data_IF_758602551928
#
_entry.id   IF_758602551928
#
_cell.length_a   1.000
_cell.length_b   1.000
_cell.length_c   1.000
_cell.angle_alpha   90.00
_cell.angle_beta   90.00
_cell.angle_gamma   90.00
#
_symmetry.space_group_name_H-M   'P 1'
#
loop_
_entity.id
_entity.type
_entity.pdbx_description
1 polymer ?
#
# COMPACT_ATOMS: atom_id res chain seq x y z
N UNK A 1 14.00 4.86 5.23
CA UNK A 1 13.07 3.23 6.12
C UNK A 1 12.17 2.27 4.87
N UNK A 2 13.10 1.21 5.03
CA UNK A 2 12.27 -0.27 4.02
C UNK A 2 10.72 -0.04 3.75
N UNK A 3 10.09 -0.25 2.86
CA UNK A 3 9.15 0.01 2.18
C UNK A 3 8.15 -1.67 3.29
N UNK A 4 8.97 -2.46 3.37
CA UNK A 4 7.98 -3.41 3.89
C UNK A 4 8.26 -3.05 5.59
N UNK A 5 9.48 -2.25 6.00
CA UNK A 5 9.54 -2.09 7.23
C UNK A 5 8.25 -1.10 8.02
N UNK A 6 7.63 -0.22 6.64
CA UNK A 6 6.74 0.78 7.06
C UNK A 6 5.36 -0.28 7.15
N UNK A 7 5.32 -1.15 6.54
CA UNK A 7 3.88 -2.11 6.80
C UNK A 7 3.97 -2.55 7.85
N UNK A 8 5.50 -3.40 8.56
CA UNK A 8 5.13 -3.92 9.51
C UNK A 8 4.80 -3.41 10.98
N UNK A 9 5.52 -2.07 10.93
CA UNK A 9 4.92 -0.66 11.63
C UNK A 9 3.61 0.02 11.66
N UNK A 10 3.44 -0.71 10.39
CA UNK A 10 1.50 -0.06 10.32
C UNK A 10 0.67 -1.13 11.00
N UNK A 11 1.14 -2.59 11.17
CA UNK A 11 0.19 -3.48 11.08
C UNK A 11 -0.21 -3.61 12.70
N UNK A 12 -1.28 -3.57 13.17
CA UNK A 12 -1.85 -3.75 14.42
C UNK A 12 -1.56 -5.50 14.49
N UNK A 13 -1.60 -5.72 16.23
CA UNK A 13 -1.40 -7.12 16.32
C UNK A 13 -2.33 -8.57 15.36
N UNK A 14 -3.37 -8.55 15.00
CA UNK A 14 -4.44 -9.01 14.48
C UNK A 14 -3.45 -9.30 12.93
N UNK A 15 -3.23 -8.15 11.65
CA UNK A 15 -3.24 -8.34 10.93
C UNK A 15 -1.32 -8.33 10.80
N UNK A 16 -0.95 -7.99 12.09
CA UNK A 16 0.81 -8.54 11.78
C UNK A 16 1.01 -9.98 11.54
N UNK A 17 -0.03 -10.74 12.76
CA UNK A 17 0.27 -12.51 13.15
C UNK A 17 -0.39 -13.21 12.21
N UNK A 18 -1.45 -12.84 11.13
CA UNK A 18 -1.42 -13.05 10.18
C UNK A 18 -0.74 -12.83 8.80
N UNK A 19 0.09 -11.53 8.73
CA UNK A 19 0.66 -11.93 7.71
C UNK A 19 2.25 -12.51 8.54
N UNK A 20 2.99 -12.26 9.27
CA UNK A 20 3.92 -13.41 9.79
C UNK A 20 3.80 -14.76 9.16
N UNK A 21 2.29 -15.40 9.87
CA UNK A 21 1.97 -16.82 9.62
C UNK A 21 1.93 -17.36 7.89
N UNK A 22 1.23 -16.32 7.40
CA UNK A 22 1.69 -16.10 6.27
C UNK A 22 2.85 -16.42 5.24
N UNK A 23 4.07 -15.90 5.63
CA UNK A 23 5.17 -15.33 5.11
C UNK A 23 5.83 -17.13 5.27
N UNK A 24 5.62 -17.04 7.13
CA UNK A 24 6.07 -18.24 7.17
C UNK A 24 6.13 -19.74 6.36
N UNK A 25 4.53 -19.53 6.24
CA UNK A 25 4.15 -20.90 5.52
C UNK A 25 3.81 -20.77 3.60
N UNK A 26 4.87 -19.92 3.52
CA UNK A 26 4.67 -19.22 1.84
C UNK A 26 5.20 -20.47 0.97
N UNK A 27 6.51 -20.50 1.25
CA UNK A 27 8.18 -22.01 0.81
C UNK A 27 8.41 -22.24 2.04
N UNK A 28 9.28 -23.10 1.66
CA UNK A 28 10.26 -23.84 2.42
C UNK A 28 11.19 -22.65 2.31
N UNK A 29 11.40 -22.03 1.68
CA UNK A 29 12.77 -20.68 1.22
C UNK A 29 12.42 -19.70 2.22
N UNK A 30 11.01 -19.41 2.95
CA UNK A 30 10.85 -18.14 3.35
C UNK A 30 11.69 -17.85 4.10
N UNK A 31 12.93 -18.36 5.34
CA UNK A 31 13.36 -18.15 6.13
C UNK A 31 13.71 -16.92 6.49
N UNK A 32 14.66 -16.10 5.09
CA UNK A 32 14.82 -14.80 5.11
C UNK A 32 14.04 -14.16 5.17
N UNK A 33 12.76 -13.75 4.29
CA UNK A 33 11.92 -13.32 4.31
C UNK A 33 11.20 -13.30 5.75
N UNK A 34 10.52 -14.54 6.34
CA UNK A 34 10.61 -14.25 7.59
C UNK A 34 11.17 -13.72 8.94
N UNK A 35 12.92 -13.88 8.63
CA UNK A 35 14.00 -13.30 9.74
C UNK A 35 13.67 -11.99 9.53
N UNK A 36 13.18 -11.16 8.41
CA UNK A 36 13.34 -9.92 8.23
C UNK A 36 12.04 -9.01 8.80
N UNK A 37 10.99 -9.89 8.77
CA UNK A 37 9.88 -9.47 9.42
C UNK A 37 10.09 -9.57 11.10
N UNK A 38 10.58 -10.48 11.41
CA UNK A 38 10.74 -10.82 12.99
C UNK A 38 11.91 -9.34 13.91
N UNK A 39 12.66 -9.31 12.87
CA UNK A 39 13.65 -8.10 13.36
C UNK A 39 13.65 -6.94 13.24
N UNK A 40 12.48 -6.48 12.49
CA UNK A 40 11.61 -5.04 12.28
C UNK A 40 10.99 -4.92 13.90
N UNK A 41 11.49 -3.60 14.13
CA UNK A 41 11.12 -2.69 16.00
C UNK A 41 9.77 -2.24 14.98
N UNK A 42 8.43 -2.86 15.69
CA UNK A 42 6.88 -2.35 15.22
C UNK A 42 6.38 -0.86 15.52
N UNK A 43 7.48 -0.06 16.66
CA UNK A 43 7.19 1.12 16.99
C UNK A 43 7.32 2.35 15.86
N UNK A 44 6.35 3.19 15.51
CA UNK A 44 6.68 3.99 14.41
C UNK A 44 7.27 4.95 14.85
N UNK A 45 7.82 5.50 15.66
CA UNK A 45 8.60 6.54 16.10
C UNK A 45 10.58 5.71 16.05
N UNK A 46 10.65 4.52 16.14
CA UNK A 46 11.84 4.01 15.70
C UNK A 46 12.60 3.90 14.71
N UNK A 47 13.50 4.80 14.29
CA UNK A 47 14.64 4.34 12.83
C UNK A 47 15.10 3.14 13.13
N UNK A 48 15.21 2.71 11.86
CA UNK A 48 16.22 1.61 11.88
C UNK A 48 16.77 1.27 10.77
N UNK A 49 18.42 1.58 10.86
CA UNK A 49 19.39 1.19 10.16
C UNK A 49 19.25 0.61 9.17
N UNK A 50 19.56 0.33 8.00
CA UNK A 50 19.97 -1.05 6.83
C UNK A 50 21.11 -1.96 6.93
N UNK A 51 21.88 -1.22 7.47
CA UNK A 51 22.83 -2.59 7.71
C UNK A 51 22.76 -2.89 9.05
N UNK A 52 22.45 -2.16 10.71
CA UNK A 52 21.62 -2.89 11.50
C UNK A 52 20.86 -4.10 11.05
N UNK A 53 19.56 -3.68 10.07
CA UNK A 53 18.47 -4.45 9.81
C UNK A 53 19.61 -5.64 8.83
N UNK A 54 20.56 -5.40 8.14
CA UNK A 54 21.31 -6.54 7.57
C UNK A 54 21.85 -7.51 8.30
N UNK A 55 22.38 -6.85 9.52
CA UNK A 55 23.29 -7.56 10.92
C UNK A 55 22.38 -8.43 11.13
N UNK A 56 20.99 -8.08 11.85
CA UNK A 56 20.15 -9.09 12.44
C UNK A 56 19.05 -10.33 11.59
N UNK A 57 19.17 -10.03 10.23
CA UNK A 57 18.85 -11.08 9.64
C UNK A 57 20.23 -11.84 9.10
N UNK A 58 21.06 -11.50 8.64
CA UNK A 58 22.37 -12.61 8.01
C UNK A 58 23.54 -12.59 9.62
N UNK A 59 23.09 -11.91 10.58
CA UNK A 59 23.83 -12.40 11.90
C UNK A 59 25.38 -11.96 11.62
N UNK A 60 25.82 -11.32 10.58
CA UNK A 60 27.25 -10.28 9.86
C UNK A 60 26.64 -9.23 9.28
N UNK A 61 27.64 -8.12 9.40
CA UNK A 61 27.70 -7.05 9.26
C UNK A 61 27.79 -6.92 7.28
N UNK A 62 27.52 -6.06 6.64
CA UNK A 62 27.07 -6.29 5.65
C UNK A 62 29.21 -6.20 4.72
N UNK A 63 29.26 -6.71 4.13
CA UNK A 63 30.45 -6.60 3.43
C UNK A 63 30.50 -6.24 2.19
N UNK A 64 30.15 -4.93 1.69
CA UNK A 64 30.30 -3.74 0.80
C UNK A 64 29.01 -3.93 0.28
N UNK A 65 28.97 -3.21 -1.01
CA UNK A 65 27.57 -2.87 -1.57
C UNK A 65 26.76 -4.07 -2.28
N UNK A 66 27.48 -5.14 -2.24
CA UNK A 66 27.30 -6.10 -3.40
C UNK A 66 25.80 -6.83 -2.26
N UNK A 67 26.22 -7.13 -0.83
CA UNK A 67 25.61 -7.36 0.07
C UNK A 67 24.10 -6.68 0.44
N UNK A 68 24.16 -5.34 0.76
CA UNK A 68 23.48 -4.27 0.60
C UNK A 68 22.57 -4.40 -0.71
N UNK A 69 22.88 -5.35 -2.01
CA UNK A 69 21.87 -5.27 -2.93
C UNK A 69 21.05 -6.12 -2.89
N UNK A 70 21.69 -7.43 -2.03
CA UNK A 70 21.39 -8.43 -1.95
C UNK A 70 19.42 -8.49 -0.87
N UNK A 71 19.98 -7.60 0.20
CA UNK A 71 19.45 -7.22 1.65
C UNK A 71 18.10 -6.46 0.92
N UNK A 72 18.12 -5.34 0.10
CA UNK A 72 17.43 -4.57 -0.43
C UNK A 72 16.67 -5.17 -1.29
N UNK A 73 17.19 -6.36 -2.27
CA UNK A 73 16.22 -7.46 -3.11
C UNK A 73 15.34 -8.38 -1.98
N UNK A 74 16.16 -8.73 -1.10
CA UNK A 74 15.17 -9.16 -0.18
C UNK A 74 13.63 -8.24 0.54
N UNK A 75 14.28 -7.29 0.83
CA UNK A 75 13.30 -6.55 1.58
C UNK A 75 11.87 -5.99 0.27
N UNK A 76 12.66 -6.11 -1.13
CA UNK A 76 11.24 -5.61 -2.14
C UNK A 76 10.59 -7.08 -2.51
N UNK A 77 11.37 -8.80 -1.97
CA UNK A 77 10.46 -9.57 -2.55
C UNK A 77 9.71 -9.73 -1.44
N UNK A 78 10.22 -9.17 -0.10
CA UNK A 78 9.12 -9.92 0.95
C UNK A 78 7.90 -8.66 0.96
N UNK A 79 7.99 -7.74 0.58
CA UNK A 79 6.98 -6.56 0.70
C UNK A 79 5.98 -7.26 -0.54
N UNK A 80 6.51 -8.20 -1.45
CA UNK A 80 5.21 -8.46 -2.58
C UNK A 80 3.78 -9.33 -1.70
N UNK A 81 4.55 -9.92 -0.28
CA UNK A 81 4.06 -10.87 0.39
C UNK A 81 2.21 -10.02 0.65
N UNK A 82 2.88 -8.88 0.96
CA UNK A 82 1.57 -7.99 1.52
C UNK A 82 0.60 -8.02 0.55
N UNK A 83 0.80 -8.16 -0.48
CA UNK A 83 -0.10 -8.41 -1.53
C UNK A 83 -1.58 -9.69 -0.78
N UNK A 84 -0.88 -10.59 0.45
CA UNK A 84 -1.83 -11.06 0.71
C UNK A 84 -2.96 -10.46 1.98
N UNK A 85 -2.29 -9.50 2.68
CA UNK A 85 -3.39 -8.66 3.51
C UNK A 85 -4.11 -7.67 2.54
N UNK A 86 -3.68 -7.60 1.33
CA UNK A 86 -4.26 -6.79 0.35
C UNK A 86 -5.95 -7.40 0.24
N UNK A 87 -5.56 -8.40 -0.12
CA UNK A 87 -6.82 -9.83 -0.83
C UNK A 87 -7.46 -10.11 0.52
N UNK A 88 -7.15 -10.14 1.49
CA UNK A 88 -7.66 -10.65 2.41
C UNK A 88 -8.28 -10.00 3.30
N UNK A 89 -7.80 -8.73 3.68
CA UNK A 89 -8.13 -7.51 4.52
C UNK A 89 -7.93 -6.26 4.24
N UNK A 90 -8.73 -5.83 3.34
CA UNK A 90 -8.45 -4.84 2.30
C UNK A 90 -8.55 -3.34 3.23
N UNK A 91 -8.84 -3.61 4.14
CA UNK A 91 -9.10 -2.07 5.44
C UNK A 91 -7.74 -2.11 6.55
N UNK A 92 -6.96 -3.05 5.68
CA UNK A 92 -5.52 -3.50 7.40
C UNK A 92 -4.91 -2.29 7.46
N UNK A 93 -4.85 -0.99 6.76
CA UNK A 93 -4.37 0.37 6.84
C UNK A 93 -5.64 1.37 7.36
N UNK A 94 -6.41 0.77 7.98
CA UNK A 94 -7.58 1.93 8.29
C UNK A 94 -7.33 2.30 9.83
N UNK A 95 -6.66 1.42 11.06
CA UNK A 95 -6.51 1.35 12.31
C UNK A 95 -5.61 2.17 12.54
N UNK A 96 -4.64 3.05 11.37
CA UNK A 96 -3.54 3.90 11.89
C UNK A 96 -4.18 5.45 11.56
N UNK A 97 -5.33 5.48 11.46
CA UNK A 97 -6.14 6.61 11.02
C UNK A 97 -6.60 7.30 12.45
N UNK A 98 -7.13 6.60 13.56
CA UNK A 98 -7.36 6.58 15.04
C UNK A 98 -5.92 7.15 15.25
N UNK A 99 -5.24 6.11 15.25
CA UNK A 99 -3.20 6.54 15.92
C UNK A 99 -3.54 7.47 15.49
N UNK A 100 -3.24 8.32 14.11
CA UNK A 100 -3.01 9.96 14.03
C UNK A 100 -3.71 10.96 14.49
N UNK A 101 -5.17 10.57 14.45
CA UNK A 101 -5.80 11.18 15.31
C UNK A 101 -5.26 11.76 16.96
N UNK A 102 -5.02 10.65 17.81
CA UNK A 102 -4.87 10.44 18.61
C UNK A 102 -3.35 11.12 18.99
N UNK A 103 -2.80 11.16 17.96
CA UNK A 103 -1.19 11.87 17.80
C UNK A 103 -1.38 13.34 18.08
N UNK A 104 -2.51 13.83 17.37
CA UNK A 104 -3.31 14.98 17.00
C UNK A 104 -3.72 15.73 17.90
N UNK A 105 -4.30 15.17 18.50
CA UNK A 105 -5.12 14.88 19.66
C UNK A 105 -4.37 15.58 20.97
N UNK A 106 -3.46 14.55 21.15
CA UNK A 106 -2.28 14.70 22.55
C UNK A 106 -1.05 16.16 22.05
N UNK A 107 -1.16 16.89 20.72
CA UNK A 107 -0.19 17.63 20.43
C UNK A 107 0.61 17.06 19.84
N UNK A 108 1.08 15.93 19.22
CA UNK A 108 2.11 15.45 19.09
C UNK A 108 1.84 15.29 17.33
N UNK A 109 2.54 16.54 16.66
CA UNK A 109 1.89 17.11 15.41
C UNK A 109 2.90 16.73 14.65
N UNK A 110 4.32 16.09 15.12
CA UNK A 110 5.17 15.13 14.39
C UNK A 110 5.35 13.96 14.13
N UNK A 111 4.44 13.36 15.13
CA UNK A 111 4.69 12.11 15.23
C UNK A 111 3.12 11.52 14.42
N UNK A 112 1.96 12.57 14.17
CA UNK A 112 1.30 12.34 13.91
C UNK A 112 1.71 12.59 11.89
N UNK A 113 2.23 13.50 11.93
CA UNK A 113 2.89 13.72 10.62
C UNK A 113 3.64 12.42 9.84
N UNK A 114 4.66 12.13 10.67
CA UNK A 114 5.63 10.85 10.61
C UNK A 114 5.00 9.75 10.08
N UNK A 115 3.70 8.98 10.63
CA UNK A 115 2.51 8.37 10.72
C UNK A 115 1.55 8.28 9.77
N UNK A 116 1.00 9.61 9.50
CA UNK A 116 0.76 9.85 8.26
C UNK A 116 1.36 9.33 6.89
N UNK A 117 2.65 10.15 6.60
CA UNK A 117 3.51 9.99 5.43
C UNK A 117 3.96 8.52 5.54
N UNK A 118 4.27 7.68 6.84
CA UNK A 118 3.92 6.32 6.16
C UNK A 118 3.14 5.71 6.13
N UNK A 119 1.89 6.03 6.33
CA UNK A 119 0.80 5.38 5.64
C UNK A 119 0.41 5.34 4.32
N UNK A 120 0.41 6.73 4.06
CA UNK A 120 0.16 7.55 2.54
C UNK A 120 1.25 6.63 1.76
N UNK A 121 2.43 6.41 2.08
CA UNK A 121 3.49 5.83 0.93
C UNK A 121 3.22 4.53 0.96
N UNK A 122 2.50 3.72 1.86
CA UNK A 122 2.67 2.32 2.10
C UNK A 122 1.05 2.11 0.83
N UNK A 123 -0.02 2.96 1.22
CA UNK A 123 -1.49 2.85 0.43
C UNK A 123 -1.39 3.33 -1.26
N UNK A 124 -0.24 4.36 -0.97
CA UNK A 124 -0.03 4.64 -2.86
C UNK A 124 0.38 3.27 -3.30
N UNK A 125 1.40 2.61 -2.60
CA UNK A 125 2.15 1.74 -3.33
C UNK A 125 1.33 0.37 -3.85
N UNK A 126 0.43 0.17 -2.63
CA UNK A 126 -0.60 -0.83 -3.06
C UNK A 126 -1.49 -0.76 -3.70
N UNK A 127 -1.89 0.74 -4.04
CA UNK A 127 -3.25 1.47 -4.64
C UNK A 127 -4.45 1.11 -3.42
N UNK A 128 -4.36 1.32 -2.52
CA UNK A 128 -5.32 1.38 -1.16
C UNK A 128 -5.75 2.88 -1.28
N UNK A 129 -6.86 3.37 -2.49
CA UNK A 129 -6.91 4.97 -2.33
C UNK A 129 -7.56 5.12 -1.62
N UNK A 130 -8.53 4.66 -0.63
CA UNK A 130 -9.54 5.02 0.53
C UNK A 130 -8.43 5.04 1.74
N UNK A 131 -7.54 4.61 1.83
CA UNK A 131 -6.73 5.09 2.92
C UNK A 131 -5.72 6.26 2.28
N UNK A 132 -4.98 6.15 1.44
CA UNK A 132 -4.35 7.40 0.87
C UNK A 132 -5.27 8.59 1.29
N UNK A 133 -6.78 8.78 0.30
CA UNK A 133 -7.43 9.93 0.40
C UNK A 133 -7.83 10.66 1.45
N UNK A 134 -7.98 9.30 3.24
CA UNK A 134 -8.11 9.56 4.15
C UNK A 134 -7.00 10.35 4.79
N UNK A 135 -6.06 10.14 4.43
CA UNK A 135 -4.52 10.49 5.18
C UNK A 135 -4.50 12.10 4.35
N UNK A 136 -4.36 12.43 3.13
CA UNK A 136 -4.13 12.94 2.02
C UNK A 136 -5.23 14.46 3.10
N UNK A 137 -6.51 14.19 3.04
CA UNK A 137 -7.54 14.86 4.05
C UNK A 137 -7.13 15.56 5.19
N UNK A 138 -6.86 14.49 6.15
CA UNK A 138 -5.73 15.07 7.24
C UNK A 138 -4.81 15.98 7.02
N UNK A 139 -4.01 15.58 6.00
CA UNK A 139 -2.71 16.32 6.14
C UNK A 139 -3.37 17.45 5.70
N UNK A 140 -3.71 17.81 4.39
CA UNK A 140 -4.82 19.47 4.09
C UNK A 140 -5.28 19.46 5.21
N UNK A 141 -5.75 19.35 6.07
CA UNK A 141 -6.78 20.44 7.12
C UNK A 141 -5.63 20.52 7.80
N UNK A 142 -4.34 19.86 8.48
CA UNK A 142 -3.15 20.11 8.64
C UNK A 142 -2.62 21.41 8.40
N UNK A 143 -2.13 21.59 7.12
CA UNK A 143 -1.71 22.62 6.41
C UNK A 143 -2.55 24.07 6.30
N UNK A 144 -3.97 23.70 6.10
CA UNK A 144 -4.94 24.80 6.25
C UNK A 144 -4.57 25.58 7.47
N UNK A 145 -4.56 25.13 8.85
CA UNK A 145 -4.42 25.70 10.16
C UNK A 145 -3.03 25.94 10.32
N UNK A 146 -2.24 25.76 9.58
CA UNK A 146 -1.38 25.96 9.77
C UNK A 146 -0.67 27.17 8.81
N UNK A 147 -1.72 27.43 7.93
CA UNK A 147 -1.59 28.82 6.70
C UNK A 147 -0.74 28.68 5.60
N UNK A 148 -0.93 26.79 5.53
CA UNK A 148 -0.05 26.31 3.90
C UNK A 148 -1.15 26.21 3.27
N UNK A 149 -1.80 27.52 2.61
CA UNK A 149 -2.63 26.83 1.49
C UNK A 149 -2.12 26.13 0.32
N UNK A 150 -0.89 26.87 0.10
CA UNK A 150 -0.02 25.95 -1.49
C UNK A 150 0.05 24.46 -1.04
N UNK A 151 0.70 23.69 0.26
CA UNK A 151 0.92 22.63 0.34
C UNK A 151 -0.67 22.18 0.53
N UNK A 152 -1.16 22.58 1.09
CA UNK A 152 -2.99 22.45 1.32
C UNK A 152 -3.59 21.92 -0.70
N UNK A 153 -3.40 22.68 -1.10
CA UNK A 153 -3.97 22.39 -2.33
C UNK A 153 -3.57 21.10 -3.15
N UNK A 154 -2.03 20.94 -2.99
CA UNK A 154 -1.71 19.81 -3.47
C UNK A 154 -1.57 18.33 -2.87
N UNK A 155 -2.65 18.44 -1.89
CA UNK A 155 -3.11 17.20 -1.23
C UNK A 155 -4.43 17.22 -1.72
N UNK A 156 -5.44 18.28 -1.70
CA UNK A 156 -6.47 18.36 -2.85
C UNK A 156 -6.84 17.47 -4.26
N UNK A 157 -5.69 18.34 -5.22
CA UNK A 157 -5.30 17.91 -6.06
C UNK A 157 -4.88 16.42 -6.29
N UNK A 158 -4.43 15.89 -5.35
CA UNK A 158 -3.78 14.12 -5.37
C UNK A 158 -5.39 13.78 -5.10
N UNK A 159 -5.94 14.05 -4.16
CA UNK A 159 -7.22 13.24 -3.55
C UNK A 159 -7.88 13.60 -4.94
N UNK A 160 -8.82 14.37 -5.69
CA UNK A 160 -9.22 14.25 -6.73
C UNK A 160 -8.76 13.36 -7.94
N UNK A 161 -7.61 13.30 -8.08
CA UNK A 161 -6.75 12.11 -8.64
C UNK A 161 -7.17 11.05 -8.51
N UNK A 162 -7.01 10.51 -7.61
CA UNK A 162 -7.20 9.37 -6.54
C UNK A 162 -9.03 9.13 -6.97
N UNK A 163 -9.65 9.80 -6.40
CA UNK A 163 -11.38 9.69 -6.68
C UNK A 163 -11.56 9.14 -7.97
N UNK A 164 -11.33 9.95 -9.36
CA UNK A 164 -11.37 9.64 -10.45
C UNK A 164 -10.84 7.99 -10.93
N UNK A 165 -9.24 7.96 -10.34
CA UNK A 165 -9.37 6.28 -10.16
C UNK A 165 -9.96 5.42 -9.96
N UNK A 166 -10.59 6.08 -8.78
CA UNK A 166 -11.54 4.71 -8.27
C UNK A 166 -12.97 4.67 -9.22
N UNK A 167 -13.64 5.91 -9.47
CA UNK A 167 -14.20 5.88 -10.27
C UNK A 167 -14.32 5.14 -11.68
N UNK A 168 -13.37 5.11 -12.43
CA UNK A 168 -12.81 3.86 -13.29
C UNK A 168 -12.51 2.66 -12.83
N UNK A 169 -12.15 2.43 -11.82
CA UNK A 169 -12.39 1.05 -11.65
C UNK A 169 -13.41 0.40 -11.09
N UNK A 170 -14.13 1.14 -10.56
CA UNK A 170 -15.47 1.10 -10.31
C UNK A 170 -16.20 0.58 -11.59
N UNK A 171 -16.15 1.60 -12.65
CA UNK A 171 -16.51 1.48 -13.96
C UNK A 171 -16.38 0.08 -14.66
N UNK A 172 -14.73 0.24 -14.64
CA UNK A 172 -14.16 -1.41 -14.74
C UNK A 172 -15.03 -2.61 -14.39
N UNK A 173 -14.97 -2.73 -13.35
CA UNK A 173 -15.61 -3.71 -12.38
C UNK A 173 -17.25 -4.06 -12.69
N UNK A 174 -17.91 -3.39 -12.98
CA UNK A 174 -19.35 -2.93 -13.59
C UNK A 174 -19.53 -3.35 -15.08
N UNK A 175 -18.76 -2.88 -15.77
CA UNK A 175 -18.53 -3.70 -16.98
C UNK A 175 -18.18 -4.85 -17.05
N UNK A 176 -17.11 -5.35 -16.48
CA UNK A 176 -16.73 -7.21 -16.38
C UNK A 176 -17.59 -7.70 -15.72
N UNK A 177 -18.62 -7.14 -14.90
CA UNK A 177 -19.73 -7.90 -14.33
C UNK A 177 -21.04 -8.28 -15.07
N UNK A 178 -21.55 -7.06 -15.82
CA UNK A 178 -22.48 -7.17 -16.46
C UNK A 178 -22.46 -8.28 -17.76
N UNK A 179 -21.07 -7.91 -18.25
CA UNK A 179 -20.40 -8.81 -19.70
C UNK A 179 -20.43 -10.30 -19.06
N UNK A 180 -20.02 -10.54 -17.81
CA UNK A 180 -19.83 -12.03 -17.42
C UNK A 180 -20.47 -12.43 -16.92
N UNK A 181 -22.40 -11.84 -16.76
CA UNK A 181 -23.21 -12.34 -16.09
C UNK A 181 -24.26 -13.33 -17.22
N UNK A 182 -24.14 -12.96 -18.84
CA UNK A 182 -24.51 -13.70 -19.85
C UNK A 182 -24.16 -15.35 -20.73
N UNK A 183 -24.15 -15.71 -18.53
CA UNK A 183 -23.43 -17.08 -19.18
C UNK A 183 -24.37 -17.95 -19.68
N UNK A 184 -24.95 -18.23 -20.90
CA UNK A 184 -26.09 -18.95 -21.13
C UNK A 184 -27.16 -18.58 -21.80
N UNK A 185 -27.43 -17.50 -22.40
CA UNK A 185 -28.52 -16.65 -22.98
C UNK A 185 -27.97 -16.45 -24.70
N UNK A 186 -27.94 -17.50 -25.78
CA UNK A 186 -27.59 -17.08 -26.67
C UNK A 186 -28.09 -15.94 -27.76
N UNK A 187 -27.82 -14.63 -27.68
CA UNK A 187 -28.26 -14.05 -28.82
C UNK A 187 -27.04 -12.68 -28.64
N UNK A 188 -25.79 -13.17 -29.63
CA UNK A 188 -25.04 -12.49 -29.81
C UNK A 188 -25.06 -11.74 -30.87
N UNK A 189 -26.01 -10.87 -31.17
CA UNK A 189 -24.77 -9.75 -31.86
C UNK A 189 -24.33 -7.98 -31.38
N UNK A 190 -23.33 -8.85 -30.75
CA UNK A 190 -22.40 -8.14 -29.52
C UNK A 190 -21.33 -7.73 -30.33
N UNK A 191 -21.05 -5.73 -30.91
CA UNK A 191 -20.31 -5.00 -30.97
C UNK A 191 -18.75 -5.53 -30.36
N UNK A 192 -18.40 -6.52 -30.53
CA UNK A 192 -16.98 -6.97 -29.57
C UNK A 192 -15.82 -6.15 -30.06
N UNK A 193 -15.38 -5.17 -31.04
CA UNK A 193 -15.07 -4.10 -31.26
C UNK A 193 -15.01 -2.81 -30.57
N UNK A 194 -16.22 -2.32 -29.92
CA UNK A 194 -16.21 -1.05 -29.50
C UNK A 194 -15.96 -1.87 -27.67
N UNK A 195 -16.45 -2.99 -27.53
CA UNK A 195 -16.20 -3.44 -26.29
C UNK A 195 -14.56 -3.42 -26.12
N UNK A 196 -13.45 -4.19 -26.95
CA UNK A 196 -12.06 -3.82 -26.96
C UNK A 196 -11.70 -2.64 -26.85
N UNK A 197 -12.04 -1.72 -27.74
CA UNK A 197 -11.92 -0.45 -27.63
C UNK A 197 -11.97 0.37 -26.50
N UNK A 198 -12.89 0.16 -25.77
CA UNK A 198 -13.46 0.57 -24.19
C UNK A 198 -12.60 -0.19 -23.58
N UNK A 199 -12.21 -1.49 -23.22
CA UNK A 199 -10.53 -2.14 -22.56
C UNK A 199 -9.59 -1.34 -23.06
N UNK A 200 -9.15 -1.26 -24.28
CA UNK A 200 -7.85 -0.39 -24.76
C UNK A 200 -7.79 1.00 -23.99
N UNK A 201 -8.48 1.61 -24.09
CA UNK A 201 -8.17 2.61 -23.24
C UNK A 201 -7.90 3.03 -21.54
N UNK A 202 -8.12 1.44 -21.05
CA UNK A 202 -7.42 1.66 -19.96
C UNK A 202 -6.12 0.72 -19.57
N UNK A 203 -5.13 0.32 -20.91
CA UNK A 203 -4.14 -0.04 -21.18
C UNK A 203 -2.98 0.60 -20.76
N UNK A 204 -3.00 1.67 -20.78
CA UNK A 204 -2.20 2.93 -20.20
C UNK A 204 -2.15 4.21 -19.41
N UNK A 205 -3.17 2.91 -18.34
CA UNK A 205 -3.50 3.57 -17.07
C UNK A 205 -2.21 3.56 -15.89
N UNK A 206 -2.06 4.61 -15.44
CA UNK A 206 -1.49 4.60 -14.37
C UNK A 206 -1.34 3.79 -13.18
N UNK A 207 -2.88 3.83 -12.67
CA UNK A 207 -3.49 2.68 -11.47
C UNK A 207 -3.35 1.08 -12.43
N UNK A 208 -2.38 0.35 -11.93
CA UNK A 208 -1.86 -1.05 -11.85
C UNK A 208 -3.42 -2.08 -11.68
N UNK A 209 -4.07 -1.67 -10.98
CA UNK A 209 -5.95 -2.48 -10.90
C UNK A 209 -6.49 -1.89 -11.73
N UNK A 210 -6.10 -0.96 -12.65
CA UNK A 210 -7.27 -0.49 -13.95
C UNK A 210 -6.57 -1.31 -15.33
N UNK A 211 -5.32 -1.36 -15.30
CA UNK A 211 -4.60 -2.64 -16.59
C UNK A 211 -4.46 -3.45 -15.86
N UNK A 212 -4.93 -3.99 -15.10
CA UNK A 212 -5.18 -5.67 -14.56
C UNK A 212 -6.52 -6.18 -15.07
N UNK A 213 -7.40 -5.50 -14.92
CA UNK A 213 -8.73 -5.13 -14.71
C UNK A 213 -9.37 -5.14 -16.65
N UNK A 214 -8.52 -4.57 -17.39
CA UNK A 214 -8.59 -4.25 -18.34
C UNK A 214 -8.51 -5.56 -19.27
#
# INVERSE_FOLDING_TARGET
MLLIEKVIKLLDEFHFSQFREHVKHYSVRSYYPLALVDVIDRRADVEQDSEGLYKKVYGDPPNGDRDMKKFFQLSHYTFKFTGFLARNYPDYLQHNITRIQQFINNGDLTAAKRLSEMVRDVAEKIEDFDTEIKILSILAQQEVLNESGKDALKYYERIDRLLKLKSGINELNNFVLVQLKDRGKEEFNFDLDQKLAYLEGFLESESFAKRMLA
#
